data_IF_967628562183
#
_entry.id   IF_967628562183
#
_cell.length_a   1.000
_cell.length_b   1.000
_cell.length_c   1.000
_cell.angle_alpha   90.00
_cell.angle_beta   90.00
_cell.angle_gamma   90.00
#
_symmetry.space_group_name_H-M   'P 1'
#
loop_
_entity.id
_entity.type
_entity.pdbx_description
1 polymer ?
#
# COMPACT_ATOMS: atom_id res chain seq x y z
N UNK A 1 57.19 -37.18 20.49
CA UNK A 1 57.11 -36.41 19.10
C UNK A 1 55.36 -36.90 18.69
N UNK A 2 55.09 -36.04 18.02
CA UNK A 2 53.65 -36.23 17.42
C UNK A 2 53.50 -37.12 16.14
N UNK A 3 52.86 -38.12 16.21
CA UNK A 3 52.49 -38.99 15.02
C UNK A 3 52.33 -38.63 14.10
N UNK A 4 53.17 -39.31 12.91
CA UNK A 4 52.77 -38.58 11.88
C UNK A 4 51.23 -38.92 10.77
N UNK A 5 50.50 -39.75 11.63
CA UNK A 5 48.69 -40.02 11.92
C UNK A 5 48.09 -38.73 12.18
N UNK A 6 48.71 -37.71 13.30
CA UNK A 6 47.80 -36.82 13.84
C UNK A 6 48.02 -35.56 13.31
N UNK A 7 49.15 -35.58 12.53
CA UNK A 7 49.20 -34.46 11.14
C UNK A 7 48.58 -34.53 10.19
N UNK A 8 48.67 -36.04 9.73
CA UNK A 8 47.55 -36.35 8.54
C UNK A 8 46.18 -36.28 9.10
N UNK A 9 45.56 -36.57 9.96
CA UNK A 9 44.11 -36.57 10.40
C UNK A 9 44.07 -34.75 10.83
N UNK A 10 44.67 -33.96 11.10
CA UNK A 10 44.56 -32.42 10.73
C UNK A 10 44.07 -31.91 9.68
N UNK A 11 45.17 -32.61 8.66
CA UNK A 11 44.98 -32.17 7.47
C UNK A 11 43.76 -32.68 6.67
N UNK A 12 43.54 -33.71 6.98
CA UNK A 12 42.63 -34.35 6.45
C UNK A 12 40.77 -33.66 6.62
N UNK A 13 41.07 -33.01 8.19
CA UNK A 13 39.73 -32.58 8.69
C UNK A 13 39.72 -31.12 7.97
N UNK A 14 40.86 -30.28 8.04
CA UNK A 14 40.94 -28.93 7.25
C UNK A 14 40.73 -28.97 5.75
N UNK A 15 40.91 -30.12 4.87
CA UNK A 15 40.34 -30.04 3.80
C UNK A 15 39.26 -30.84 3.71
N UNK A 16 38.05 -31.41 4.43
CA UNK A 16 36.79 -31.59 4.62
C UNK A 16 36.22 -30.11 5.06
N UNK A 17 36.51 -29.62 5.66
CA UNK A 17 36.05 -28.11 6.25
C UNK A 17 36.36 -27.41 4.92
N UNK A 18 37.52 -27.36 3.83
CA UNK A 18 37.59 -26.64 2.85
C UNK A 18 36.21 -26.72 1.95
N UNK A 19 36.11 -28.11 1.80
CA UNK A 19 35.06 -28.78 0.73
C UNK A 19 33.70 -28.50 1.07
N UNK A 20 33.74 -28.40 2.56
CA UNK A 20 32.14 -28.31 2.81
C UNK A 20 32.01 -26.52 2.95
N UNK A 21 33.04 -25.56 2.67
CA UNK A 21 32.50 -24.52 2.44
C UNK A 21 32.54 -24.12 0.91
N UNK A 22 33.06 -25.08 0.41
CA UNK A 22 32.81 -25.07 -1.52
C UNK A 22 31.71 -25.34 -1.67
N UNK A 23 31.27 -26.61 -0.97
CA UNK A 23 29.76 -27.06 -1.37
C UNK A 23 28.91 -25.59 -1.03
N UNK A 24 29.08 -24.99 0.19
CA UNK A 24 28.07 -24.45 0.13
C UNK A 24 28.29 -23.04 -0.63
N UNK A 25 29.22 -22.65 -0.74
CA UNK A 25 29.48 -21.57 -1.64
C UNK A 25 28.60 -21.54 -3.22
N UNK A 26 29.18 -23.28 -4.04
CA UNK A 26 28.48 -23.80 -4.93
C UNK A 26 26.67 -23.34 -4.96
N UNK A 27 26.24 -24.09 -3.75
CA UNK A 27 24.94 -24.03 -3.30
C UNK A 27 24.30 -22.74 -3.68
N UNK A 28 24.97 -21.39 -2.99
CA UNK A 28 24.77 -20.51 -2.60
C UNK A 28 25.05 -19.44 -4.33
N UNK A 29 25.95 -20.36 -5.20
CA UNK A 29 25.61 -19.22 -6.81
C UNK A 29 24.90 -20.10 -7.27
N UNK A 30 24.69 -21.06 -7.04
CA UNK A 30 23.63 -21.88 -8.02
C UNK A 30 22.64 -21.83 -7.83
N UNK A 31 21.32 -21.30 -6.97
CA UNK A 31 20.92 -20.71 -6.58
C UNK A 31 20.65 -19.19 -6.80
N UNK A 32 21.66 -18.53 -6.86
CA UNK A 32 21.76 -16.67 -7.70
C UNK A 32 21.94 -16.98 -9.10
N UNK A 33 22.02 -18.23 -9.28
CA UNK A 33 22.00 -18.69 -11.17
C UNK A 33 20.48 -18.86 -11.34
N UNK A 34 20.23 -19.05 -10.47
CA UNK A 34 18.62 -19.83 -10.72
C UNK A 34 17.33 -18.46 -10.56
N UNK A 35 17.82 -17.66 -10.02
CA UNK A 35 17.19 -16.33 -9.34
C UNK A 35 17.13 -15.49 -11.07
N UNK A 36 18.67 -15.64 -11.22
CA UNK A 36 18.70 -14.57 -12.67
C UNK A 36 18.50 -15.31 -13.58
N UNK A 37 18.18 -16.51 -13.87
CA UNK A 37 17.41 -17.00 -14.92
C UNK A 37 16.48 -16.80 -15.08
N UNK A 38 15.34 -16.84 -13.94
CA UNK A 38 14.43 -16.72 -13.57
C UNK A 38 13.75 -14.94 -14.18
N UNK A 39 14.92 -14.12 -13.49
CA UNK A 39 14.71 -12.57 -14.11
C UNK A 39 14.83 -12.47 -15.38
N UNK A 40 15.81 -13.20 -16.23
CA UNK A 40 15.94 -13.11 -17.63
C UNK A 40 14.88 -13.74 -18.15
N UNK A 41 14.19 -14.06 -17.88
CA UNK A 41 13.18 -15.07 -18.86
C UNK A 41 12.23 -13.82 -18.15
N UNK A 42 11.64 -13.22 -17.39
CA UNK A 42 10.80 -12.43 -17.13
C UNK A 42 11.06 -10.99 -18.19
N UNK A 43 12.14 -10.46 -17.89
CA UNK A 43 12.78 -9.64 -19.01
C UNK A 43 12.62 -10.05 -20.32
N UNK A 44 12.86 -10.93 -20.88
CA UNK A 44 12.53 -11.72 -22.46
C UNK A 44 10.91 -11.51 -22.85
N UNK A 45 10.13 -11.67 -21.85
CA UNK A 45 8.99 -11.88 -22.20
C UNK A 45 8.60 -10.45 -22.11
N UNK A 46 8.68 -9.58 -21.54
CA UNK A 46 8.08 -8.12 -21.09
C UNK A 46 8.92 -7.44 -22.73
N UNK A 47 9.66 -7.80 -23.12
CA UNK A 47 10.46 -7.43 -24.44
C UNK A 47 9.69 -7.90 -25.70
N UNK A 48 9.38 -9.09 -25.75
CA UNK A 48 9.16 -9.89 -27.05
C UNK A 48 6.88 -8.89 -26.47
N UNK A 49 6.46 -8.79 -25.66
CA UNK A 49 4.95 -7.85 -25.78
C UNK A 49 5.46 -6.51 -26.34
N UNK A 50 6.64 -5.92 -25.54
CA UNK A 50 7.24 -4.81 -26.00
C UNK A 50 7.59 -4.20 -27.35
N UNK A 51 8.08 -5.72 -28.32
CA UNK A 51 8.33 -5.53 -29.78
C UNK A 51 6.90 -5.76 -30.55
N UNK A 52 6.06 -6.53 -30.08
CA UNK A 52 4.98 -6.88 -30.48
C UNK A 52 3.99 -5.37 -30.59
N UNK A 53 3.50 -4.68 -29.85
CA UNK A 53 3.04 -3.36 -29.26
C UNK A 53 3.84 -2.71 -30.09
N UNK A 54 5.02 -2.28 -29.73
CA UNK A 54 5.61 -1.20 -30.98
C UNK A 54 5.15 -1.58 -32.61
N UNK A 55 5.69 -2.88 -33.13
CA UNK A 55 5.00 -3.49 -34.28
C UNK A 55 3.45 -3.13 -34.56
N UNK A 56 2.76 -2.95 -34.09
CA UNK A 56 1.11 -3.00 -33.76
C UNK A 56 1.03 -0.82 -34.32
N UNK A 57 1.74 -0.60 -33.53
CA UNK A 57 1.92 0.85 -33.32
C UNK A 57 2.12 1.22 -34.42
N UNK A 58 3.66 0.97 -35.04
CA UNK A 58 3.89 1.27 -36.30
C UNK A 58 3.25 0.99 -37.69
N UNK A 59 2.55 -0.19 -37.31
CA UNK A 59 1.51 -0.37 -38.54
C UNK A 59 0.37 0.25 -38.23
N UNK A 60 -0.29 0.89 -37.35
CA UNK A 60 -1.16 1.67 -37.41
C UNK A 60 -0.74 3.43 -37.76
N UNK A 61 0.10 3.42 -37.11
CA UNK A 61 0.97 5.16 -37.81
C UNK A 61 1.46 4.69 -39.29
N UNK A 62 0.52 4.48 -40.03
CA UNK A 62 1.38 3.74 -41.87
C UNK A 62 3.07 4.15 -41.36
N UNK A 63 3.76 3.51 -40.55
CA UNK A 63 5.16 4.06 -40.36
C UNK A 63 5.61 2.54 -40.87
N UNK A 64 6.70 3.08 -42.05
CA UNK A 64 7.62 1.99 -43.01
C UNK A 64 8.44 1.91 -42.00
N UNK A 65 9.42 0.56 -42.66
CA UNK A 65 10.77 -0.16 -41.48
C UNK A 65 11.81 0.80 -41.81
N UNK A 66 11.81 2.20 -42.76
CA UNK A 66 12.60 2.63 -42.90
C UNK A 66 12.87 4.11 -42.29
N UNK A 67 11.48 4.25 -41.05
CA UNK A 67 11.88 5.23 -40.20
C UNK A 67 13.32 6.06 -39.54
N UNK A 68 13.46 7.22 -39.28
CA UNK A 68 14.41 7.46 -38.94
C UNK A 68 14.60 7.19 -37.15
N UNK A 69 15.68 6.64 -36.59
CA UNK A 69 16.47 6.22 -35.79
C UNK A 69 15.72 7.09 -34.27
N UNK A 70 15.71 8.39 -34.70
CA UNK A 70 15.25 9.00 -33.58
C UNK A 70 13.48 9.50 -33.56
N UNK A 71 12.98 8.75 -34.54
CA UNK A 71 11.14 8.47 -34.65
C UNK A 71 11.06 7.01 -33.93
N UNK A 72 11.74 6.20 -33.61
CA UNK A 72 11.40 5.03 -32.87
C UNK A 72 11.93 5.56 -31.94
N UNK A 73 12.87 5.94 -31.29
CA UNK A 73 13.28 6.38 -29.83
C UNK A 73 11.78 7.37 -29.37
N UNK A 74 11.55 8.07 -30.00
CA UNK A 74 10.22 9.32 -29.14
C UNK A 74 9.01 8.23 -29.50
N UNK A 75 9.08 6.75 -30.09
CA UNK A 75 7.98 5.94 -29.97
C UNK A 75 8.12 4.87 -28.52
N UNK A 76 9.28 4.70 -28.76
CA UNK A 76 9.67 3.90 -27.76
C UNK A 76 9.23 4.39 -26.31
N UNK A 77 9.98 5.89 -25.91
CA UNK A 77 10.04 7.04 -25.09
C UNK A 77 8.00 7.03 -24.48
N UNK A 78 7.22 7.03 -25.62
CA UNK A 78 5.97 7.53 -25.88
C UNK A 78 5.17 6.14 -25.02
N UNK A 79 5.43 5.11 -25.87
CA UNK A 79 4.99 3.47 -25.09
C UNK A 79 5.73 3.49 -24.16
N UNK A 80 6.49 3.65 -23.20
CA UNK A 80 6.98 3.59 -22.11
C UNK A 80 5.88 4.39 -21.34
N UNK A 81 5.85 5.73 -21.66
CA UNK A 81 5.02 6.58 -20.69
C UNK A 81 3.78 6.18 -20.77
N UNK A 82 2.76 5.60 -22.08
CA UNK A 82 1.93 4.95 -21.95
C UNK A 82 2.07 4.22 -20.95
N UNK A 83 2.40 3.21 -20.99
CA UNK A 83 2.65 1.60 -20.02
C UNK A 83 2.65 2.26 -18.81
N UNK A 84 3.32 3.68 -18.14
CA UNK A 84 3.25 3.77 -17.09
C UNK A 84 1.76 4.20 -16.54
N UNK A 85 1.68 5.28 -17.71
CA UNK A 85 -0.07 6.04 -17.49
C UNK A 85 -1.42 4.85 -17.06
N UNK A 86 -1.26 3.59 -18.27
CA UNK A 86 -1.87 2.38 -18.15
C UNK A 86 -1.80 1.48 -16.61
N UNK A 87 -0.90 1.34 -16.00
CA UNK A 87 0.15 0.69 -15.06
C UNK A 87 -0.53 1.94 -13.61
N UNK A 88 -0.42 3.56 -13.84
CA UNK A 88 -1.09 4.03 -13.01
C UNK A 88 -2.25 4.47 -12.97
N UNK A 89 -3.69 4.51 -14.14
CA UNK A 89 -4.59 3.91 -14.43
C UNK A 89 -5.36 2.49 -13.74
N UNK A 90 -5.15 1.74 -13.69
CA UNK A 90 -5.14 0.43 -13.22
C UNK A 90 -5.15 -0.12 -11.66
N UNK A 91 -4.09 0.85 -11.04
CA UNK A 91 -3.75 1.01 -9.58
C UNK A 91 -4.52 1.58 -9.08
N UNK A 92 -4.93 2.78 -9.67
CA UNK A 92 -6.32 3.79 -9.30
C UNK A 92 -7.45 3.14 -9.49
N UNK A 93 -7.50 2.39 -10.48
CA UNK A 93 -9.31 1.92 -10.89
C UNK A 93 -9.19 0.85 -9.25
N UNK A 94 -8.23 -0.20 -9.27
CA UNK A 94 -8.29 -1.31 -7.88
C UNK A 94 -8.31 -0.58 -6.80
N UNK A 95 -7.82 0.87 -6.25
CA UNK A 95 -7.74 1.76 -5.44
C UNK A 95 -9.24 2.21 -5.32
N UNK A 96 -10.22 2.65 -6.23
CA UNK A 96 -11.25 3.09 -6.63
C UNK A 96 -12.30 2.14 -5.56
N UNK A 97 -12.01 1.07 -6.48
CA UNK A 97 -12.88 -0.68 -6.35
C UNK A 97 -12.77 -0.44 -4.96
N UNK A 98 -12.14 -0.37 -4.16
CA UNK A 98 -11.01 -0.72 -2.39
C UNK A 98 -12.40 0.33 -1.84
N UNK A 99 -12.00 1.67 -2.20
CA UNK A 99 -13.09 2.73 -1.68
C UNK A 99 -14.24 2.06 -1.83
N UNK A 100 -14.99 2.06 -3.01
CA UNK A 100 -16.00 1.52 -2.78
C UNK A 100 -16.93 0.26 -2.52
N UNK A 101 -16.64 -0.46 -2.31
CA UNK A 101 -16.50 -1.60 -1.33
C UNK A 101 -16.38 -1.45 -0.06
N UNK A 102 -15.46 -0.22 0.87
CA UNK A 102 -15.23 0.31 2.11
C UNK A 102 -16.73 1.08 2.35
N UNK A 103 -17.08 1.71 1.39
CA UNK A 103 -18.29 2.78 1.07
C UNK A 103 -19.60 2.02 1.61
N UNK A 104 -19.36 0.75 0.48
CA UNK A 104 -20.51 0.06 0.88
C UNK A 104 -20.78 -0.58 2.14
N UNK A 105 -19.72 -1.14 2.81
CA UNK A 105 -19.89 -1.80 4.17
C UNK A 105 -20.25 -0.84 5.02
N UNK A 106 -19.67 0.78 4.98
CA UNK A 106 -20.00 1.42 5.77
C UNK A 106 -21.46 1.93 5.92
N UNK A 107 -22.10 2.28 4.74
CA UNK A 107 -23.31 2.86 4.50
C UNK A 107 -24.03 1.71 5.14
N UNK A 108 -23.73 0.29 4.52
CA UNK A 108 -24.72 -1.17 5.40
C UNK A 108 -24.61 -1.04 6.70
N UNK A 109 -23.10 -0.93 7.63
CA UNK A 109 -23.26 -0.38 8.65
C UNK A 109 -23.71 0.72 9.30
N UNK A 110 -24.10 1.91 9.07
CA UNK A 110 -24.74 2.57 9.23
C UNK A 110 -26.24 2.57 9.26
N UNK A 111 -26.82 1.90 8.24
CA UNK A 111 -27.63 1.35 8.05
C UNK A 111 -28.82 0.62 9.23
N UNK A 112 -27.72 -0.72 9.42
CA UNK A 112 -27.92 -1.10 10.31
C UNK A 112 -27.86 -0.71 11.89
N UNK A 113 -27.06 0.64 12.32
CA UNK A 113 -26.95 1.33 13.59
C UNK A 113 -28.09 2.17 13.54
N UNK A 114 -28.68 2.85 12.93
CA UNK A 114 -29.65 3.88 12.88
C UNK A 114 -30.74 2.70 13.15
N UNK A 115 -31.31 1.55 13.23
CA UNK A 115 -31.53 1.05 13.26
C UNK A 115 -31.88 0.67 15.18
N UNK A 116 -31.09 0.66 15.67
CA UNK A 116 -30.25 0.33 16.74
C UNK A 116 -30.25 1.73 17.51
N UNK A 117 -29.79 2.63 17.26
CA UNK A 117 -29.25 3.73 17.98
C UNK A 117 -30.38 4.41 19.34
N UNK A 118 -31.72 4.14 18.68
CA UNK A 118 -32.88 4.83 19.35
C UNK A 118 -33.22 3.49 20.64
N UNK A 119 -32.24 2.15 20.69
CA UNK A 119 -33.01 1.38 21.61
C UNK A 119 -31.83 0.83 22.53
N UNK A 120 -30.76 1.14 22.33
CA UNK A 120 -29.42 0.96 23.11
C UNK A 120 -29.06 2.24 23.96
N UNK A 121 -28.62 1.68 25.24
CA UNK A 121 -28.03 2.50 26.30
C UNK A 121 -26.45 3.27 26.04
N UNK A 122 -26.17 4.56 26.41
CA UNK A 122 -25.18 5.55 26.75
C UNK A 122 -23.95 4.78 25.92
N UNK A 123 -23.28 3.87 26.22
CA UNK A 123 -22.10 3.19 26.34
C UNK A 123 -22.14 2.42 25.03
N UNK A 124 -22.77 1.63 24.91
CA UNK A 124 -22.96 1.19 23.02
C UNK A 124 -23.19 1.96 21.99
N UNK A 125 -23.68 3.32 22.40
CA UNK A 125 -24.06 4.30 21.47
C UNK A 125 -22.60 4.86 21.54
N UNK A 126 -21.74 5.22 22.69
CA UNK A 126 -20.37 5.92 22.36
C UNK A 126 -19.32 4.63 21.10
N UNK A 127 -19.37 3.21 21.58
CA UNK A 127 -19.12 2.02 21.29
C UNK A 127 -19.17 2.11 19.50
N UNK A 128 -20.59 2.40 19.26
CA UNK A 128 -20.85 2.08 17.73
C UNK A 128 -20.44 4.10 16.75
N UNK A 129 -20.11 5.12 17.97
CA UNK A 129 -19.85 5.90 17.16
C UNK A 129 -18.22 5.74 16.44
N UNK A 130 -17.91 5.45 17.86
CA UNK A 130 -16.42 5.02 17.56
C UNK A 130 -16.15 3.79 16.55
N UNK A 131 -16.99 3.43 16.20
CA UNK A 131 -16.52 2.47 15.41
C UNK A 131 -16.91 3.14 13.68
N UNK A 132 -18.39 3.72 13.92
CA UNK A 132 -18.24 4.52 12.71
C UNK A 132 -17.15 5.21 12.48
N UNK A 133 -16.38 6.28 13.46
CA UNK A 133 -15.19 7.09 13.38
C UNK A 133 -13.88 6.46 12.63
N UNK A 134 -13.63 4.89 13.05
CA UNK A 134 -12.75 4.16 12.68
C UNK A 134 -13.09 3.53 11.17
N UNK A 135 -13.95 3.35 10.79
CA UNK A 135 -14.17 2.83 9.56
C UNK A 135 -13.70 4.22 8.53
N UNK A 136 -14.42 5.14 8.91
CA UNK A 136 -14.62 6.57 8.30
C UNK A 136 -12.88 6.99 7.75
N UNK A 137 -12.04 6.50 9.21
CA UNK A 137 -10.40 6.75 8.82
C UNK A 137 -10.25 5.69 8.15
N UNK A 138 -10.44 4.90 8.04
CA UNK A 138 -9.83 3.35 7.40
C UNK A 138 -10.06 3.51 5.92
N UNK A 139 -11.01 4.24 5.78
CA UNK A 139 -11.71 4.54 4.52
C UNK A 139 -10.89 5.41 3.80
N UNK A 140 -10.50 6.68 4.60
CA UNK A 140 -10.16 7.75 4.12
C UNK A 140 -8.49 7.17 3.93
N UNK A 141 -8.13 6.51 4.77
CA UNK A 141 -6.64 5.84 4.09
C UNK A 141 -6.49 5.12 3.05
N UNK A 142 -7.17 3.89 3.00
CA UNK A 142 -7.19 3.05 1.38
C UNK A 142 -7.37 4.24 0.37
N UNK A 143 -8.28 5.30 0.54
CA UNK A 143 -8.09 6.85 -0.12
C UNK A 143 -6.87 7.63 -0.17
N UNK A 144 -5.81 6.82 0.66
CA UNK A 144 -4.63 7.34 0.63
C UNK A 144 -4.19 8.78 0.99
N UNK A 145 -5.28 8.81 1.96
CA UNK A 145 -5.31 9.96 2.84
C UNK A 145 -4.21 10.07 4.08
N UNK A 146 -3.37 11.01 4.05
CA UNK A 146 -2.53 10.59 5.02
C UNK A 146 -3.03 11.27 6.32
N UNK A 147 -3.53 10.55 7.68
CA UNK A 147 -4.18 10.98 8.37
C UNK A 147 -2.90 10.82 9.66
N UNK A 148 -3.33 11.39 10.59
CA UNK A 148 -2.84 11.00 11.99
C UNK A 148 -3.38 9.74 12.35
N UNK A 149 -2.02 9.10 12.89
CA UNK A 149 -2.30 7.26 13.27
C UNK A 149 -2.04 7.30 14.24
N UNK A 150 -1.92 8.50 15.89
CA UNK A 150 -2.64 8.78 16.88
C UNK A 150 -3.99 8.51 16.98
N UNK A 151 -4.84 9.03 16.11
CA UNK A 151 -6.31 9.34 16.37
C UNK A 151 -6.60 7.80 16.21
N UNK A 152 -5.91 6.89 15.34
CA UNK A 152 -6.47 5.32 15.09
C UNK A 152 -6.31 4.53 16.28
N UNK A 153 -5.33 5.28 16.89
CA UNK A 153 -4.99 4.55 18.58
C UNK A 153 -6.13 5.26 19.58
N UNK A 154 -6.44 6.64 19.74
CA UNK A 154 -7.09 7.00 20.77
C UNK A 154 -8.76 6.63 20.54
N UNK A 155 -9.34 6.23 19.30
CA UNK A 155 -10.39 5.86 19.26
C UNK A 155 -10.32 4.31 19.03
N UNK A 156 -9.19 3.09 19.05
CA UNK A 156 -9.41 2.17 20.00
C UNK A 156 -9.10 1.87 20.91
N UNK A 157 -8.74 2.76 21.79
CA UNK A 157 -8.59 2.68 23.42
C UNK A 157 -9.42 3.06 23.92
N UNK A 158 -10.28 4.25 23.01
CA UNK A 158 -11.77 4.43 24.31
C UNK A 158 -12.99 3.58 23.61
N UNK A 159 -12.80 2.65 22.49
CA UNK A 159 -13.48 1.39 22.55
C UNK A 159 -13.05 0.18 23.46
N UNK A 160 -12.41 0.37 23.56
CA UNK A 160 -11.78 -0.75 24.75
C UNK A 160 -12.61 -0.05 26.19
N UNK A 161 -12.27 0.80 26.30
CA UNK A 161 -12.70 1.33 27.79
C UNK A 161 -13.81 1.51 27.72
N UNK A 162 -14.84 1.63 26.92
CA UNK A 162 -16.22 1.83 26.60
C UNK A 162 -16.77 0.28 26.50
N UNK A 163 -16.37 -0.47 26.96
CA UNK A 163 -16.33 -2.36 26.50
C UNK A 163 -16.08 -2.59 28.31
N UNK A 164 -15.29 -1.96 29.02
CA UNK A 164 -14.97 -2.15 30.44
C UNK A 164 -16.18 -1.19 31.19
N UNK A 165 -16.73 -2.23 32.30
CA UNK A 165 -17.87 -1.65 32.65
C UNK A 165 -17.13 -0.25 34.13
N UNK A 166 -16.15 -1.24 34.52
CA UNK A 166 -15.49 -0.21 35.67
C UNK A 166 -15.16 1.00 34.97
N UNK A 167 -14.87 1.58 34.08
CA UNK A 167 -14.82 3.03 33.69
C UNK A 167 -16.05 3.90 33.80
N UNK A 168 -15.92 5.05 34.24
CA UNK A 168 -16.76 6.15 34.53
C UNK A 168 -17.59 6.37 33.57
N UNK A 169 -18.94 7.06 32.95
CA UNK A 169 -19.68 6.91 31.65
C UNK A 169 -19.34 8.29 31.58
N UNK A 170 -19.17 9.24 32.31
CA UNK A 170 -18.91 10.50 32.61
C UNK A 170 -17.28 10.44 31.85
N UNK A 171 -16.70 9.68 32.34
CA UNK A 171 -15.31 9.97 31.91
C UNK A 171 -14.68 9.60 30.80
N UNK A 172 -15.84 8.23 30.35
CA UNK A 172 -16.22 8.37 28.56
C UNK A 172 -16.92 9.10 28.02
N UNK A 173 -17.74 10.27 28.14
CA UNK A 173 -17.97 11.11 27.64
C UNK A 173 -17.40 12.38 27.58
N UNK A 174 -16.11 12.49 28.33
CA UNK A 174 -15.41 13.71 28.24
C UNK A 174 -14.59 13.41 27.19
N UNK A 175 -13.84 11.78 27.49
CA UNK A 175 -13.06 11.47 26.39
C UNK A 175 -13.56 11.55 24.99
N UNK A 176 -14.41 11.44 24.83
CA UNK A 176 -15.09 11.18 24.05
C UNK A 176 -15.46 12.34 22.94
N UNK A 177 -15.65 13.12 23.63
CA UNK A 177 -16.26 14.94 23.38
C UNK A 177 -14.38 15.46 22.79
N UNK A 178 -13.25 15.26 23.65
CA UNK A 178 -11.74 15.60 23.61
C UNK A 178 -11.66 14.85 21.71
N UNK A 179 -11.92 13.53 21.70
CA UNK A 179 -11.82 12.44 20.24
C UNK A 179 -12.50 13.57 19.80
N UNK A 180 -13.70 13.46 19.28
CA UNK A 180 -14.80 14.23 18.45
C UNK A 180 -13.89 15.75 17.64
N UNK A 181 -13.26 16.47 18.54
CA UNK A 181 -12.93 17.48 18.25
C UNK A 181 -11.85 17.02 17.64
N UNK A 182 -11.06 16.38 17.76
CA UNK A 182 -9.54 15.91 16.98
C UNK A 182 -10.07 15.26 15.52
N UNK A 183 -11.11 14.47 15.77
CA UNK A 183 -11.24 14.06 14.50
C UNK A 183 -12.18 15.05 13.82
N UNK A 184 -12.75 15.76 14.01
CA UNK A 184 -13.19 16.86 13.26
C UNK A 184 -12.24 17.65 12.32
N UNK A 185 -11.24 18.62 13.74
CA UNK A 185 -9.84 18.64 12.72
C UNK A 185 -9.20 17.97 12.04
N UNK A 186 -8.91 16.83 12.29
CA UNK A 186 -8.52 16.03 10.82
C UNK A 186 -9.66 15.94 9.93
N UNK A 187 -10.77 15.72 9.56
CA UNK A 187 -12.06 15.78 9.00
C UNK A 187 -11.33 17.08 7.97
N UNK A 188 -12.24 18.22 8.64
CA UNK A 188 -11.51 19.24 8.55
C UNK A 188 -10.70 20.18 7.79
N UNK A 189 -9.23 19.50 7.59
CA UNK A 189 -7.74 19.19 6.89
C UNK A 189 -8.18 19.01 5.19
N UNK A 190 -9.42 17.76 5.16
CA UNK A 190 -9.59 18.23 3.89
C UNK A 190 -10.75 18.10 3.27
N UNK A 191 -11.68 19.18 4.29
CA UNK A 191 -12.58 19.67 3.38
C UNK A 191 -12.26 20.64 2.43
N UNK A 192 -13.28 20.02 1.40
CA UNK A 192 -12.86 21.08 -0.03
C UNK A 192 -13.26 22.37 -0.31
N UNK A 193 -14.52 22.65 0.48
CA UNK A 193 -14.98 23.61 0.62
C UNK A 193 -14.24 24.67 1.33
N UNK A 194 -14.13 24.32 2.22
CA UNK A 194 -13.11 24.74 3.35
C UNK A 194 -11.81 25.39 2.80
N UNK A 195 -11.31 24.75 1.99
CA UNK A 195 -9.86 24.61 1.32
C UNK A 195 -9.98 25.94 -0.03
N UNK A 196 -11.15 25.99 -0.29
CA UNK A 196 -11.62 26.78 -1.67
C UNK A 196 -11.65 27.81 -1.32
N UNK A 197 -13.01 27.90 -0.34
CA UNK A 197 -13.11 29.31 0.14
C UNK A 197 -11.98 29.98 0.88
N UNK A 198 -10.79 29.43 1.88
CA UNK A 198 -9.68 29.93 1.70
C UNK A 198 -8.80 30.27 0.75
N UNK A 199 -8.93 30.09 -0.27
CA UNK A 199 -8.52 30.26 -1.72
C UNK A 199 -8.69 31.33 -2.78
N UNK A 200 -9.89 32.12 -2.32
CA UNK A 200 -10.90 33.20 -2.60
C UNK A 200 -9.87 34.53 -2.10
N UNK A 201 -9.20 34.10 -0.75
CA UNK A 201 -8.26 35.28 -0.47
C UNK A 201 -6.85 35.57 -0.50
N UNK A 202 -6.55 34.50 -1.54
CA UNK A 202 -5.18 34.31 -2.20
C UNK A 202 -4.87 35.53 -3.32
N UNK A 203 -3.73 36.33 -3.02
CA UNK A 203 -3.97 37.71 -4.11
C UNK A 203 -3.27 36.97 -5.43
N UNK A 204 -3.88 37.23 -6.48
CA UNK A 204 -4.12 36.72 -7.95
C UNK A 204 -4.87 35.62 -8.57
N UNK A 205 -5.63 35.53 -7.63
CA UNK A 205 -6.82 34.63 -8.09
C UNK A 205 -8.33 35.37 -8.14
N UNK A 206 -7.94 36.04 -9.46
CA UNK A 206 -9.26 36.34 -9.48
C UNK A 206 -9.93 35.50 -10.55
#
# INVERSE_FOLDING_TARGET
>A
MPSKKDDLASRIAKIEKSVRKVEETLARLSNKVGEQKKETKKLTSKMETRVKRESIMMEAMGMSSRTKKGDRAILGNLNDSIMKLEEYLLRTSERIENILNALKSHREFLVKMNKRVNKVGMRERIGMELDIMKNTLTIMAIGGVKLDESLFHDVRELRAASNNPKVSSTDLKKRKGDLDKKFGDELGRYDLEKIWKKKKDIPGYV
#
